data_IF_388511901992
#
_entry.id   IF_388511901992
#
_cell.length_a   1.000
_cell.length_b   1.000
_cell.length_c   1.000
_cell.angle_alpha   90.00
_cell.angle_beta   90.00
_cell.angle_gamma   90.00
#
_symmetry.space_group_name_H-M   'P 1'
#
loop_
_entity.id
_entity.type
_entity.pdbx_description
1 polymer ?
#
# COMPACT_ATOMS: atom_id res chain seq x y z
N UNK A 1 31.67 10.20 28.17
CA UNK A 1 30.29 10.18 27.54
C UNK A 1 29.40 11.14 26.91
N UNK A 2 29.89 12.01 26.95
CA UNK A 2 29.21 13.21 26.19
C UNK A 2 29.42 13.19 25.04
N UNK A 3 30.07 13.18 24.24
CA UNK A 3 30.35 13.34 22.93
C UNK A 3 29.46 12.73 22.10
N UNK A 4 29.06 11.28 22.05
CA UNK A 4 28.06 10.52 21.48
C UNK A 4 26.40 11.38 21.90
N UNK A 5 26.71 12.23 22.72
CA UNK A 5 25.09 12.86 22.96
C UNK A 5 25.28 14.19 22.30
N UNK A 6 26.38 14.84 22.35
CA UNK A 6 26.50 16.35 21.45
C UNK A 6 26.55 16.13 20.33
N UNK A 7 27.26 14.94 19.91
CA UNK A 7 26.98 14.86 18.24
C UNK A 7 25.83 14.47 17.94
N UNK A 8 24.76 13.76 18.60
CA UNK A 8 23.50 13.25 18.32
C UNK A 8 22.69 14.83 18.14
N UNK A 9 22.54 15.55 19.39
CA UNK A 9 21.93 16.82 18.85
C UNK A 9 22.96 17.96 18.26
N UNK A 10 24.10 18.08 17.95
CA UNK A 10 24.67 18.80 17.09
C UNK A 10 24.60 18.81 15.73
N UNK A 11 24.06 17.25 15.30
CA UNK A 11 24.65 16.85 13.65
C UNK A 11 23.37 15.85 13.73
N UNK A 12 22.70 15.33 14.29
CA UNK A 12 21.61 13.84 13.92
C UNK A 12 20.93 15.05 14.02
N UNK A 13 20.39 15.80 15.02
CA UNK A 13 18.92 16.58 15.41
C UNK A 13 18.51 17.24 14.21
N UNK A 14 19.59 18.29 13.53
CA UNK A 14 19.09 18.88 12.73
C UNK A 14 18.98 18.57 11.43
N UNK A 15 19.75 17.44 11.59
CA UNK A 15 20.02 16.55 9.88
C UNK A 15 18.57 15.97 9.96
N UNK A 16 18.26 15.03 10.53
CA UNK A 16 16.69 14.36 11.15
C UNK A 16 15.70 15.22 10.86
N UNK A 17 15.68 16.79 11.49
CA UNK A 17 14.53 17.95 10.95
C UNK A 17 14.25 18.57 10.11
N UNK A 18 15.64 18.37 9.51
CA UNK A 18 15.29 18.44 7.85
C UNK A 18 14.96 17.84 6.85
N UNK A 19 15.17 16.52 7.26
CA UNK A 19 14.96 15.77 6.30
C UNK A 19 13.18 15.33 6.21
N UNK A 20 12.77 15.27 7.88
CA UNK A 20 11.77 15.24 8.46
C UNK A 20 10.49 16.09 7.78
N UNK A 21 11.32 17.51 7.85
CA UNK A 21 10.76 18.58 7.11
C UNK A 21 10.39 18.63 5.82
N UNK A 22 10.81 18.02 4.72
CA UNK A 22 10.60 17.78 3.12
C UNK A 22 9.33 17.58 3.35
N UNK A 23 8.86 18.36 2.59
CA UNK A 23 7.58 18.04 2.26
C UNK A 23 7.21 17.78 1.02
N UNK A 24 7.83 16.83 0.13
CA UNK A 24 7.42 15.69 -0.03
C UNK A 24 7.59 14.32 1.07
N UNK A 25 8.79 14.13 1.95
CA UNK A 25 8.28 13.02 2.67
C UNK A 25 7.35 13.19 3.80
N UNK A 26 7.36 14.67 4.56
CA UNK A 26 5.93 15.21 4.95
C UNK A 26 4.79 14.72 4.77
N UNK A 27 4.22 14.78 3.19
CA UNK A 27 3.47 14.55 1.90
C UNK A 27 2.95 12.88 2.39
N UNK A 28 4.02 12.21 1.99
CA UNK A 28 4.58 10.65 1.99
C UNK A 28 3.36 10.18 3.56
N UNK A 29 4.11 10.65 4.60
CA UNK A 29 3.72 9.86 5.84
C UNK A 29 2.62 10.22 6.04
N UNK A 30 2.23 11.99 5.86
CA UNK A 30 0.66 12.74 6.28
C UNK A 30 -0.29 11.87 5.25
N UNK A 31 -0.01 11.53 3.79
CA UNK A 31 -1.36 10.55 2.94
C UNK A 31 -0.80 9.22 3.24
N UNK A 32 -0.01 8.86 3.89
CA UNK A 32 -0.10 7.25 4.36
C UNK A 32 -0.65 7.30 5.68
N UNK A 33 -1.17 7.75 6.62
CA UNK A 33 -1.61 8.32 7.28
C UNK A 33 -3.28 7.73 7.30
N UNK A 34 -3.75 8.52 6.02
CA UNK A 34 -5.04 8.27 5.91
C UNK A 34 -5.78 7.19 5.90
N UNK A 35 -4.59 5.93 5.33
CA UNK A 35 -5.17 5.21 5.33
C UNK A 35 -4.61 3.87 6.43
N UNK A 36 -4.24 4.38 7.49
CA UNK A 36 -4.17 3.58 9.00
C UNK A 36 -4.88 2.80 9.34
N UNK A 37 -6.14 3.51 9.38
CA UNK A 37 -7.60 2.68 10.17
C UNK A 37 -7.25 1.55 8.65
N UNK A 38 -7.53 1.61 7.58
CA UNK A 38 -7.53 0.03 6.89
C UNK A 38 -6.48 -0.72 6.91
N UNK A 39 -5.64 -0.48 6.89
CA UNK A 39 -4.42 -0.94 7.19
C UNK A 39 -4.45 -1.85 8.49
N UNK A 40 -5.05 -1.49 9.64
CA UNK A 40 -5.48 -2.24 10.70
C UNK A 40 -6.51 -3.45 10.55
N UNK A 41 -7.55 -2.73 9.88
CA UNK A 41 -8.27 -3.79 8.95
C UNK A 41 -7.95 -4.96 8.54
N UNK A 42 -7.06 -4.45 7.94
CA UNK A 42 -6.07 -5.44 6.75
C UNK A 42 -5.33 -6.29 7.25
N UNK A 43 -4.92 -6.18 8.74
CA UNK A 43 -3.95 -6.85 9.75
C UNK A 43 -4.61 -8.26 10.30
N UNK A 44 -6.22 -7.74 11.07
CA UNK A 44 -6.93 -8.44 11.18
C UNK A 44 -7.02 -9.69 10.34
N UNK A 45 -7.72 -9.43 8.98
CA UNK A 45 -7.63 -10.78 8.23
C UNK A 45 -6.46 -11.60 8.00
N UNK A 46 -4.84 -11.06 7.94
CA UNK A 46 -3.60 -11.97 7.79
C UNK A 46 -3.47 -12.41 8.95
N UNK A 47 -3.62 -11.71 10.19
CA UNK A 47 -3.26 -12.88 11.03
C UNK A 47 -4.32 -14.05 11.16
N UNK A 48 -5.46 -14.13 11.00
CA UNK A 48 -6.60 -15.21 10.85
C UNK A 48 -5.77 -16.10 9.56
N UNK A 49 -5.34 -15.51 8.49
CA UNK A 49 -5.08 -16.57 7.43
C UNK A 49 -3.46 -16.77 7.56
N UNK A 50 -2.34 -16.57 8.39
CA UNK A 50 -1.35 -16.55 8.84
C UNK A 50 -0.79 -17.48 10.09
N UNK A 51 -1.99 -17.97 10.81
CA UNK A 51 -1.48 -18.36 11.86
C UNK A 51 -0.68 -19.81 12.28
N UNK A 52 0.03 -19.82 12.86
CA UNK A 52 1.50 -20.47 13.11
C UNK A 52 0.48 -21.88 13.58
N UNK A 53 -0.57 -22.29 13.71
CA UNK A 53 -1.19 -23.88 13.87
C UNK A 53 -1.50 -23.91 13.12
N UNK A 54 -1.00 -25.46 12.26
CA UNK A 54 -1.03 -26.39 10.94
C UNK A 54 -2.68 -26.95 10.83
N UNK A 55 -3.16 -26.69 12.27
CA UNK A 55 -4.66 -27.33 12.36
C UNK A 55 -5.50 -26.63 12.33
N UNK A 56 -5.32 -25.32 12.50
CA UNK A 56 -6.59 -24.15 12.36
C UNK A 56 -6.61 -23.86 10.67
N UNK A 57 -5.36 -23.43 10.23
CA UNK A 57 -5.68 -23.70 8.64
C UNK A 57 -6.20 -24.55 7.65
N UNK A 58 -5.73 -25.80 8.25
CA UNK A 58 -6.40 -27.08 7.82
C UNK A 58 -7.80 -27.07 7.87
N UNK A 59 -8.44 -26.79 9.18
CA UNK A 59 -9.79 -26.32 9.04
C UNK A 59 -10.30 -25.86 8.32
N UNK A 60 -9.54 -24.19 8.67
CA UNK A 60 -10.15 -23.09 7.67
C UNK A 60 -9.86 -23.38 6.05
N UNK A 61 -9.20 -24.31 5.93
CA UNK A 61 -9.39 -25.17 4.33
C UNK A 61 -10.65 -25.64 4.12
N UNK A 62 -10.58 -26.80 5.06
CA UNK A 62 -11.68 -27.58 4.85
C UNK A 62 -13.14 -27.05 4.50
N UNK A 63 -13.30 -25.72 5.41
CA UNK A 63 -14.49 -25.45 5.55
C UNK A 63 -14.28 -24.41 3.96
N UNK A 64 -13.50 -23.71 3.60
CA UNK A 64 -13.33 -23.42 2.21
C UNK A 64 -13.13 -21.72 2.48
N UNK A 65 -13.09 -21.22 3.73
CA UNK A 65 -12.96 -20.04 4.56
C UNK A 65 -11.42 -19.32 4.00
N UNK A 66 -10.62 -20.16 3.93
CA UNK A 66 -9.34 -19.74 3.72
C UNK A 66 -9.29 -19.25 2.08
N UNK A 67 -9.95 -19.49 1.05
CA UNK A 67 -9.66 -18.69 -0.02
C UNK A 67 -10.40 -17.38 0.17
N UNK A 68 -11.53 -17.22 0.71
CA UNK A 68 -12.44 -15.79 0.96
C UNK A 68 -11.71 -15.16 1.78
N UNK A 69 -10.72 -15.43 2.71
CA UNK A 69 -10.15 -15.01 3.67
C UNK A 69 -9.37 -14.19 2.77
N UNK A 70 -7.59 -15.21 1.97
CA UNK A 70 -7.09 -14.39 1.16
C UNK A 70 -7.67 -13.56 0.09
N UNK A 71 -8.61 -13.70 -0.13
CA UNK A 71 -9.52 -13.05 -1.33
C UNK A 71 -9.44 -11.32 -0.59
N UNK A 72 -10.11 -11.72 0.37
CA UNK A 72 -10.42 -10.00 1.38
C UNK A 72 -8.94 -9.09 1.51
N UNK A 73 -8.17 -10.03 2.10
CA UNK A 73 -7.08 -9.52 2.51
C UNK A 73 -6.44 -8.88 1.18
N UNK A 74 -6.35 -9.82 0.38
CA UNK A 74 -5.28 -8.91 -1.16
C UNK A 74 -6.32 -7.91 -1.75
N UNK A 75 -7.83 -8.19 -1.30
CA UNK A 75 -8.46 -6.92 -1.95
C UNK A 75 -8.43 -5.61 -1.07
N UNK A 76 -8.19 -5.42 0.20
CA UNK A 76 -8.10 -5.09 1.17
C UNK A 76 -6.79 -4.26 0.99
N UNK A 77 -5.41 -4.73 0.90
CA UNK A 77 -4.19 -4.16 0.15
C UNK A 77 -4.47 -3.29 -1.20
N UNK A 78 -5.00 -3.61 -1.75
CA UNK A 78 -5.54 -2.94 -3.17
C UNK A 78 -6.30 -1.81 -2.59
N UNK A 79 -7.12 -1.63 -1.58
CA UNK A 79 -8.01 -0.66 -1.61
C UNK A 79 -6.56 0.26 -0.72
N UNK A 80 -6.16 -0.52 0.20
CA UNK A 80 -4.94 0.94 0.85
C UNK A 80 -4.34 1.68 -0.36
N UNK A 81 -3.72 0.46 -1.18
CA UNK A 81 -3.05 1.24 -2.02
C UNK A 81 -3.15 2.62 -2.84
N UNK A 82 -4.93 2.56 -3.07
CA UNK A 82 -5.44 3.67 -3.77
C UNK A 82 -5.66 4.73 -2.65
N UNK A 83 -6.13 4.26 -1.64
CA UNK A 83 -5.97 5.61 -0.43
C UNK A 83 -4.58 6.08 -0.46
N UNK A 84 -4.06 5.63 -0.29
CA UNK A 84 -2.63 5.64 0.15
C UNK A 84 -2.23 6.34 -1.24
N UNK A 85 -2.47 6.33 -2.62
CA UNK A 85 -1.79 7.27 -3.48
C UNK A 85 -2.79 8.76 -3.56
N UNK A 86 -4.02 8.24 -3.25
CA UNK A 86 -4.87 9.65 -3.02
C UNK A 86 -4.50 10.30 -2.20
N UNK A 87 -4.26 9.93 -0.84
CA UNK A 87 -3.81 10.78 0.35
C UNK A 87 -2.04 11.63 0.38
N UNK A 88 -1.32 10.75 -0.43
CA UNK A 88 -0.01 11.10 -1.01
C UNK A 88 -0.01 12.65 -1.98
N UNK A 89 -0.94 12.42 -2.47
CA UNK A 89 -0.86 13.39 -4.39
C UNK A 89 -1.94 15.11 -2.87
N UNK A 90 -2.83 14.51 -2.86
CA UNK A 90 -4.07 15.76 -1.54
C UNK A 90 -2.92 15.92 -0.82
N UNK A 91 -1.95 15.92 -0.23
CA UNK A 91 -0.97 16.46 1.27
C UNK A 91 -0.01 17.11 0.38
N UNK A 92 0.22 16.51 -1.08
CA UNK A 92 1.67 17.15 -1.61
C UNK A 92 1.27 18.67 -2.38
N UNK A 93 -0.02 18.31 -2.50
CA UNK A 93 -0.86 19.56 -3.60
C UNK A 93 -0.91 20.69 -2.38
N UNK A 94 -1.93 20.01 -1.19
CA UNK A 94 -2.34 21.26 -0.36
C UNK A 94 -0.64 22.02 -0.14
N UNK A 95 0.72 20.99 -0.11
CA UNK A 95 1.67 22.08 0.09
C UNK A 95 2.39 22.47 -0.84
N UNK A 96 1.79 22.56 -2.65
CA UNK A 96 2.03 23.50 -2.82
C UNK A 96 0.70 24.77 -3.25
N UNK A 97 -0.20 24.65 -2.27
CA UNK A 97 -1.08 25.73 -2.70
C UNK A 97 -2.54 25.55 -3.57
N UNK A 98 -2.44 24.12 -4.28
CA UNK A 98 -3.03 23.65 -5.34
C UNK A 98 -3.87 22.92 -5.15
N UNK A 99 -5.32 22.79 -5.67
CA UNK A 99 -6.43 21.99 -5.11
C UNK A 99 -6.36 20.37 -4.89
N UNK A 100 -6.43 20.48 -3.75
CA UNK A 100 -6.15 18.46 -3.27
C UNK A 100 -6.79 17.78 -3.68
N UNK A 101 -8.34 17.99 -3.92
CA UNK A 101 -9.08 16.86 -4.50
C UNK A 101 -8.86 16.51 -5.89
N UNK A 102 -8.32 17.64 -6.61
CA UNK A 102 -8.58 17.53 -8.06
C UNK A 102 -6.76 16.48 -8.31
N UNK A 103 -6.00 16.65 -7.91
CA UNK A 103 -4.59 16.37 -7.21
C UNK A 103 -4.43 14.74 -6.88
N UNK A 104 -5.69 14.60 -6.63
CA UNK A 104 -5.64 13.08 -5.87
C UNK A 104 -6.91 12.27 -6.72
N UNK A 105 -7.64 12.80 -7.50
CA UNK A 105 -7.96 12.27 -8.80
C UNK A 105 -6.95 12.04 -9.80
N UNK A 106 -6.31 12.81 -10.00
CA UNK A 106 -5.32 12.67 -11.36
C UNK A 106 -4.45 11.62 -10.66
N UNK A 107 -3.88 11.38 -9.44
CA UNK A 107 -2.71 10.41 -9.21
C UNK A 107 -3.49 9.25 -9.28
N UNK A 108 -4.86 8.98 -8.73
CA UNK A 108 -5.58 7.93 -8.79
C UNK A 108 -6.02 6.96 -9.81
N UNK A 109 -6.11 8.29 -11.17
CA UNK A 109 -6.13 7.55 -12.04
C UNK A 109 -4.82 7.27 -12.93
N UNK A 110 -3.94 7.66 -12.55
CA UNK A 110 -2.73 7.44 -13.45
C UNK A 110 -2.44 5.88 -12.96
N UNK A 111 -2.61 5.49 -11.21
CA UNK A 111 -2.20 4.80 -10.60
C UNK A 111 -3.05 3.51 -11.02
N UNK A 112 -4.33 3.84 -11.63
CA UNK A 112 -5.34 2.67 -11.84
C UNK A 112 -4.63 2.42 -13.42
N UNK A 113 -4.34 3.41 -14.26
CA UNK A 113 -3.64 3.39 -15.66
C UNK A 113 -2.45 2.04 -15.58
N UNK A 114 -1.83 2.62 -14.63
CA UNK A 114 -0.27 1.39 -14.65
C UNK A 114 -0.57 0.41 -13.52
N UNK A 115 -1.39 -0.07 -13.11
CA UNK A 115 -1.26 -1.21 -12.26
C UNK A 115 -2.04 -2.05 -13.42
N UNK A 116 -0.66 -3.55 -13.20
CA UNK A 116 0.06 -4.40 -14.04
C UNK A 116 -1.66 -5.56 -14.19
N UNK A 117 -2.19 -5.69 -12.73
CA UNK A 117 -3.66 -6.63 -12.34
C UNK A 117 -4.85 -5.90 -13.47
N UNK A 118 -4.97 -4.62 -13.47
CA UNK A 118 -5.77 -4.16 -14.34
C UNK A 118 -5.86 -4.48 -15.77
N UNK A 119 -4.65 -4.24 -16.34
CA UNK A 119 -4.42 -4.47 -17.57
C UNK A 119 -4.11 -6.00 -17.98
N UNK A 120 -3.77 -6.84 -17.46
CA UNK A 120 -4.01 -8.03 -17.43
C UNK A 120 -5.05 -9.16 -17.76
N UNK A 121 -6.12 -8.66 -16.60
CA UNK A 121 -7.60 -8.56 -16.76
C UNK A 121 -8.37 -8.22 -17.72
N UNK A 122 -8.07 -6.84 -18.48
CA UNK A 122 -8.03 -5.98 -19.41
C UNK A 122 -7.61 -7.35 -20.79
N UNK A 123 -6.58 -7.28 -21.40
CA UNK A 123 -5.90 -8.44 -22.03
C UNK A 123 -6.68 -9.64 -22.20
N UNK A 124 -6.85 -10.36 -21.06
CA UNK A 124 -7.39 -11.59 -21.05
C UNK A 124 -8.98 -11.48 -21.67
N UNK A 125 -9.88 -10.79 -21.51
CA UNK A 125 -11.13 -10.12 -21.93
C UNK A 125 -11.04 -10.29 -23.31
N UNK A 126 -9.58 -9.56 -23.82
CA UNK A 126 -9.64 -8.87 -25.46
C UNK A 126 -9.23 -10.62 -26.27
N UNK A 127 -9.22 -11.70 -25.36
CA UNK A 127 -8.42 -12.98 -26.07
C UNK A 127 -7.57 -13.30 -26.95
N UNK A 128 -6.85 -12.29 -26.31
CA UNK A 128 -4.73 -12.72 -26.23
C UNK A 128 -4.44 -13.68 -25.51
N UNK A 129 -3.99 -15.04 -26.08
CA UNK A 129 -3.64 -16.39 -26.00
C UNK A 129 -2.17 -16.13 -24.89
N UNK A 130 -1.33 -15.21 -24.79
CA UNK A 130 -0.07 -14.81 -24.18
C UNK A 130 -0.25 -14.38 -22.57
N UNK A 131 -1.76 -14.61 -22.00
CA UNK A 131 -1.92 -13.67 -20.90
C UNK A 131 -2.27 -15.44 -19.62
N UNK A 132 -2.16 -16.25 -20.01
CA UNK A 132 -1.84 -17.44 -18.90
C UNK A 132 -0.58 -16.88 -18.61
N UNK A 133 0.45 -16.81 -19.01
CA UNK A 133 1.96 -16.53 -18.72
C UNK A 133 1.95 -15.28 -18.04
N UNK A 134 1.76 -14.56 -18.29
CA UNK A 134 2.08 -13.05 -17.30
C UNK A 134 1.09 -13.14 -16.11
N UNK A 135 0.07 -13.67 -16.31
CA UNK A 135 -1.01 -13.69 -14.91
C UNK A 135 -0.17 -14.87 -13.58
N UNK A 136 0.70 -16.06 -14.47
CA UNK A 136 1.39 -16.82 -13.20
C UNK A 136 2.45 -15.66 -12.73
N UNK A 137 3.07 -15.35 -13.36
CA UNK A 137 4.44 -14.07 -13.33
C UNK A 137 4.20 -13.42 -12.23
N UNK A 138 2.71 -12.80 -12.30
CA UNK A 138 2.07 -10.99 -11.23
C UNK A 138 1.63 -11.82 -9.92
N UNK A 139 1.38 -13.36 -10.09
CA UNK A 139 0.57 -13.95 -8.85
C UNK A 139 2.30 -14.31 -7.88
N UNK A 140 3.08 -14.04 -8.13
CA UNK A 140 4.50 -14.29 -7.74
C UNK A 140 5.02 -13.16 -7.17
N UNK A 141 4.76 -12.11 -7.58
CA UNK A 141 5.00 -10.70 -7.34
C UNK A 141 4.14 -9.64 -6.21
N UNK A 142 3.22 -10.32 -5.45
CA UNK A 142 2.37 -10.08 -4.73
C UNK A 142 2.15 -10.97 -3.35
#
# INVERSE_FOLDING_TARGET
MNNILTFLETKVAPFGEKVGNQRHLKAIREGFMMAMPLILVGSLFLILISWPQEAFTNWLNSVGLLSILTTMNQSTVAIISLVACFGIAYRLSEGYGTDGPSAGIIALSSFVLMAPRFQVWFMIKMGSRSSSYLAAQYHFLA
#
